data_IF_950107081911
#
_entry.id   IF_950107081911
#
_cell.length_a   1.000
_cell.length_b   1.000
_cell.length_c   1.000
_cell.angle_alpha   90.00
_cell.angle_beta   90.00
_cell.angle_gamma   90.00
#
_symmetry.space_group_name_H-M   'P 1'
#
loop_
_entity.id
_entity.type
_entity.pdbx_description
1 polymer ?
#
# COMPACT_ATOMS: atom_id res chain seq x y z
N UNK A 1 16.12 6.82 23.32
CA UNK A 1 15.44 7.23 22.27
C UNK A 1 14.36 6.82 21.76
N UNK A 2 13.39 7.87 21.41
CA UNK A 2 12.21 7.44 20.70
C UNK A 2 12.88 6.98 19.31
N UNK A 3 11.78 5.96 18.94
CA UNK A 3 11.72 5.89 17.80
C UNK A 3 10.64 6.71 16.98
N UNK A 4 10.33 6.59 15.71
CA UNK A 4 9.29 7.52 15.38
C UNK A 4 8.02 6.86 14.99
N UNK A 5 6.92 7.74 15.08
CA UNK A 5 6.06 7.32 15.04
C UNK A 5 5.72 6.11 13.98
N UNK A 6 5.08 5.34 14.05
CA UNK A 6 4.16 4.20 12.84
C UNK A 6 2.82 4.47 12.55
N UNK A 7 2.59 4.73 11.54
CA UNK A 7 1.85 4.16 11.02
C UNK A 7 1.17 3.34 9.68
N UNK A 8 0.40 2.36 9.98
CA UNK A 8 -0.01 1.22 8.91
C UNK A 8 -1.20 1.23 8.09
N UNK A 9 -0.97 1.23 7.08
CA UNK A 9 -2.48 1.75 6.27
C UNK A 9 -2.68 0.47 5.43
N UNK A 10 -4.03 -0.15 5.99
CA UNK A 10 -4.40 -1.44 5.38
C UNK A 10 -5.34 -1.56 3.85
N UNK A 11 -4.65 -1.46 2.66
CA UNK A 11 -5.63 -1.75 1.53
C UNK A 11 -5.74 -2.46 1.40
N UNK A 12 -7.46 -2.51 1.28
CA UNK A 12 -8.41 -4.01 1.37
C UNK A 12 -9.16 -3.54 -0.34
N UNK A 13 -9.40 -2.61 -0.63
CA UNK A 13 -10.78 -2.33 -2.05
C UNK A 13 -9.14 -2.22 -2.82
N UNK A 14 -9.31 -2.67 -4.14
CA UNK A 14 -8.93 -2.92 -5.18
C UNK A 14 -9.23 -1.90 -6.73
N UNK A 15 -8.68 -2.59 -7.54
CA UNK A 15 -8.71 -1.82 -9.43
C UNK A 15 -10.27 -1.78 -9.22
N UNK A 16 -11.68 -2.56 -9.06
CA UNK A 16 -12.60 -2.59 -8.59
C UNK A 16 -13.77 -1.48 -7.76
N UNK A 17 -12.90 -0.54 -7.25
CA UNK A 17 -13.11 0.54 -6.41
C UNK A 17 -11.92 1.74 -6.76
N UNK A 18 -11.74 2.18 -7.61
CA UNK A 18 -10.90 3.26 -7.88
C UNK A 18 -11.08 4.63 -6.93
N UNK A 19 -12.25 4.94 -6.93
CA UNK A 19 -12.31 5.81 -5.40
C UNK A 19 -12.00 5.99 -4.23
N UNK A 20 -11.70 4.31 -3.93
CA UNK A 20 -11.05 4.21 -2.59
C UNK A 20 -9.67 3.84 -2.68
N UNK A 21 -8.89 4.31 -4.04
CA UNK A 21 -7.23 3.71 -4.20
C UNK A 21 -6.08 5.17 -3.37
N UNK A 22 -6.72 6.33 -3.76
CA UNK A 22 -5.96 7.36 -3.52
C UNK A 22 -5.35 7.11 -2.16
N UNK A 23 -6.62 7.41 -1.07
CA UNK A 23 -6.21 7.96 -0.06
C UNK A 23 -4.73 7.27 0.73
N UNK A 24 -4.74 5.68 1.12
CA UNK A 24 -4.00 5.37 1.67
C UNK A 24 -2.36 5.94 1.00
N UNK A 25 -2.29 5.95 -0.30
CA UNK A 25 -1.13 6.65 -0.90
C UNK A 25 -0.53 7.94 0.01
N UNK A 26 -1.80 8.49 -0.55
CA UNK A 26 -1.69 10.33 0.34
C UNK A 26 -1.37 10.12 1.23
N UNK A 27 -2.31 9.36 2.05
CA UNK A 27 -1.60 9.38 3.84
C UNK A 27 -0.60 9.43 3.98
N UNK A 28 -0.31 8.39 3.79
CA UNK A 28 1.14 7.87 4.36
C UNK A 28 2.14 8.44 3.32
N UNK A 29 2.17 9.13 2.37
CA UNK A 29 3.12 10.24 1.91
C UNK A 29 3.16 11.22 2.70
N UNK A 30 2.21 12.04 3.23
CA UNK A 30 1.87 12.82 4.25
C UNK A 30 2.93 12.73 5.55
N UNK A 31 2.63 11.14 5.93
CA UNK A 31 3.08 10.83 6.92
C UNK A 31 4.48 10.82 7.09
N UNK A 32 5.12 10.19 6.07
CA UNK A 32 6.86 10.20 5.83
C UNK A 32 7.10 11.84 5.69
N UNK A 33 6.09 12.67 5.26
CA UNK A 33 7.09 14.43 5.40
C UNK A 33 6.32 14.49 6.42
N UNK A 34 6.14 14.14 7.82
CA UNK A 34 5.68 14.17 8.92
C UNK A 34 7.10 13.71 9.73
N UNK A 35 7.76 13.24 9.41
CA UNK A 35 8.77 12.09 9.92
C UNK A 35 8.14 10.94 10.53
N UNK A 36 7.12 10.84 9.63
CA UNK A 36 6.43 8.95 10.59
C UNK A 36 6.76 7.96 9.74
N UNK A 37 7.06 7.01 9.68
CA UNK A 37 7.44 5.61 9.64
C UNK A 37 6.07 4.90 8.60
N UNK A 38 5.74 4.98 8.01
CA UNK A 38 4.58 4.49 7.08
C UNK A 38 5.07 3.27 6.29
N UNK A 39 3.84 2.10 6.00
CA UNK A 39 3.83 1.32 5.43
C UNK A 39 2.25 1.00 5.05
N UNK A 40 1.96 0.94 3.56
CA UNK A 40 0.64 0.77 2.84
C UNK A 40 0.50 -1.04 3.37
N UNK A 41 -0.33 -2.38 3.06
CA UNK A 41 -0.52 -3.72 3.45
C UNK A 41 -1.16 -3.12 2.60
N UNK A 42 -1.21 -4.58 1.45
CA UNK A 42 -2.24 -4.37 0.54
C UNK A 42 -2.71 -6.10 0.26
N UNK A 43 -4.14 -6.25 0.77
CA UNK A 43 -4.56 -7.44 1.37
C UNK A 43 -6.07 -7.46 0.54
N UNK A 44 -6.13 -8.82 0.35
CA UNK A 44 -7.48 -9.27 -0.56
C UNK A 44 -7.62 -8.01 -2.20
N UNK A 45 -8.28 -7.70 -2.75
CA UNK A 45 -8.56 -7.08 -3.56
C UNK A 45 -7.21 -5.50 -3.87
N UNK A 46 -6.87 -5.38 -2.59
CA UNK A 46 -5.73 -4.09 -2.55
C UNK A 46 -4.86 -4.86 -3.36
N UNK A 47 -4.22 -5.66 -3.52
CA UNK A 47 -3.11 -6.28 -4.29
C UNK A 47 -3.10 -5.73 -5.55
N UNK A 48 -4.54 -5.94 -6.08
CA UNK A 48 -4.18 -5.29 -7.58
C UNK A 48 -3.83 -3.97 -8.29
N UNK A 49 -3.88 -3.31 -7.13
CA UNK A 49 -3.32 -2.06 -7.40
C UNK A 49 -1.86 -2.02 -7.38
N UNK A 50 -0.76 -2.70 -7.18
CA UNK A 50 0.47 -3.05 -7.36
C UNK A 50 0.98 -4.48 -8.41
N UNK A 51 -0.29 -4.78 -8.77
CA UNK A 51 0.07 -5.63 -9.93
C UNK A 51 0.41 -4.53 -10.90
N UNK A 52 1.84 -5.21 -11.74
CA UNK A 52 2.22 -4.41 -13.26
C UNK A 52 1.13 -3.98 -13.60
N UNK A 53 0.84 -2.51 -14.05
CA UNK A 53 0.62 -2.17 -15.07
C UNK A 53 -1.42 -1.68 -14.59
N UNK A 54 -1.55 -1.71 -13.40
CA UNK A 54 -2.33 -1.60 -13.20
C UNK A 54 -3.25 -0.21 -12.50
N UNK A 55 -1.97 0.40 -11.88
CA UNK A 55 -1.94 1.78 -10.74
C UNK A 55 -2.22 2.43 -12.44
N UNK A 56 -1.00 2.66 -13.22
CA UNK A 56 -1.62 3.36 -14.60
C UNK A 56 -2.82 3.34 -15.05
N UNK A 57 -3.85 3.09 -15.01
CA UNK A 57 -5.05 3.23 -15.56
C UNK A 57 -6.29 3.63 -14.74
N UNK A 58 -5.59 4.08 -13.44
CA UNK A 58 -6.59 4.65 -12.64
C UNK A 58 -6.09 6.09 -12.90
N UNK A 59 -7.19 7.14 -12.97
CA UNK A 59 -7.04 8.48 -13.09
C UNK A 59 -8.59 9.21 -12.84
N UNK A 60 -8.45 9.43 -11.78
CA UNK A 60 -9.53 10.38 -11.08
C UNK A 60 -10.10 11.63 -11.24
N UNK A 61 -10.92 12.32 -11.55
CA UNK A 61 -10.88 13.61 -11.57
C UNK A 61 -9.28 14.57 -12.27
N UNK A 62 -8.79 15.68 -11.40
CA UNK A 62 -7.81 16.27 -11.44
C UNK A 62 -6.79 15.37 -10.71
N UNK A 63 -7.20 14.75 -10.26
CA UNK A 63 -5.62 13.61 -10.19
C UNK A 63 -4.67 13.48 -10.51
N UNK A 64 -3.53 12.73 -10.64
CA UNK A 64 -2.73 12.54 -11.37
C UNK A 64 -3.37 10.68 -11.37
N UNK A 65 -2.35 10.14 -12.24
CA UNK A 65 -2.60 8.80 -11.93
C UNK A 65 -1.92 7.91 -10.69
N UNK A 66 -2.88 6.69 -10.45
CA UNK A 66 -2.86 6.50 -9.34
C UNK A 66 -1.15 5.99 -9.22
N UNK A 67 -0.67 5.69 -10.39
CA UNK A 67 0.82 5.18 -10.48
C UNK A 67 1.61 6.20 -9.97
N UNK A 68 1.84 7.54 -10.47
CA UNK A 68 2.23 8.51 -10.16
C UNK A 68 2.34 9.32 -8.42
N UNK A 69 1.09 8.78 -7.67
CA UNK A 69 1.01 9.15 -6.52
C UNK A 69 1.95 7.81 -5.77
N UNK A 70 1.64 6.75 -6.27
CA UNK A 70 2.40 5.65 -5.78
C UNK A 70 4.05 5.74 -5.77
N UNK A 71 4.19 6.34 -6.61
CA UNK A 71 6.19 6.70 -7.23
C UNK A 71 6.31 8.09 -6.16
N UNK A 72 5.43 8.47 -5.85
CA UNK A 72 5.37 10.09 -4.99
C UNK A 72 5.86 9.19 -3.59
N UNK A 73 4.94 8.54 -3.40
CA UNK A 73 5.06 7.31 -2.13
C UNK A 73 6.42 6.84 -1.57
N UNK A 74 6.26 6.12 -2.80
CA UNK A 74 7.66 5.38 -2.62
C UNK A 74 9.02 6.38 -2.27
N UNK A 75 9.20 7.31 -3.37
CA UNK A 75 10.60 7.76 -3.32
C UNK A 75 10.39 8.85 -1.93
N UNK A 76 8.91 9.05 -1.17
CA UNK A 76 8.79 9.55 0.28
C UNK A 76 9.31 8.33 1.59
N UNK A 77 9.95 7.29 1.02
CA UNK A 77 10.16 6.19 1.68
C UNK A 77 9.07 5.39 2.43
N UNK A 78 7.87 5.82 1.52
CA UNK A 78 6.73 4.51 2.38
C UNK A 78 6.73 2.86 1.58
N UNK A 79 6.90 2.04 2.78
CA UNK A 79 7.12 1.11 2.39
C UNK A 79 5.75 0.27 1.67
N UNK A 80 5.41 -0.70 0.61
CA UNK A 80 4.64 -1.35 0.62
C UNK A 80 4.82 -2.56 0.65
N UNK A 81 3.63 -3.16 0.83
CA UNK A 81 3.66 -4.86 1.15
C UNK A 81 2.39 -5.72 0.63
N UNK A 82 2.22 -5.88 0.19
CA UNK A 82 1.31 -7.61 -0.50
C UNK A 82 1.32 -8.97 0.30
N UNK A 83 0.06 -9.26 0.56
CA UNK A 83 -0.09 -10.15 1.43
C UNK A 83 -0.30 -11.58 0.79
N UNK A 84 0.73 -12.39 1.06
CA UNK A 84 1.22 -13.77 0.58
C UNK A 84 -0.37 -14.80 0.06
N UNK A 85 -1.50 -14.56 0.90
CA UNK A 85 -2.25 -15.17 1.31
C UNK A 85 -3.19 -15.04 -0.49
N UNK A 86 -2.84 -13.38 0.06
CA UNK A 86 -4.16 -12.99 -0.68
C UNK A 86 -3.78 -13.13 -2.45
N UNK A 87 -2.34 -13.13 -3.02
CA UNK A 87 -1.97 -13.84 -3.91
C UNK A 87 -2.57 -15.25 -4.67
N UNK A 88 -2.69 -16.17 -3.79
CA UNK A 88 -3.33 -17.44 -3.58
C UNK A 88 -5.14 -17.20 -3.68
N UNK A 89 -5.52 -16.55 -3.01
CA UNK A 89 -6.93 -16.29 -2.83
C UNK A 89 -7.47 -15.57 -4.61
N UNK A 90 -7.06 -14.65 -5.01
CA UNK A 90 -7.23 -14.05 -6.28
C UNK A 90 -6.22 -14.85 -7.24
N UNK A 91 -5.60 -16.02 -7.00
CA UNK A 91 -4.65 -16.53 -7.91
C UNK A 91 -3.66 -15.40 -9.40
N UNK A 92 -3.00 -14.55 -8.36
CA UNK A 92 -1.99 -13.55 -9.15
C UNK A 92 -0.57 -14.24 -8.90
N UNK A 93 0.24 -14.45 -9.73
CA UNK A 93 1.38 -15.08 -9.70
C UNK A 93 2.29 -13.89 -8.80
N UNK A 94 3.31 -14.29 -8.09
CA UNK A 94 4.20 -13.47 -7.81
C UNK A 94 4.82 -12.69 -8.04
N UNK A 95 5.24 -12.72 -9.33
CA UNK A 95 5.85 -11.90 -10.01
C UNK A 95 5.28 -11.19 -11.09
N UNK A 96 4.18 -10.78 -10.83
CA UNK A 96 3.04 -9.77 -11.55
C UNK A 96 3.15 -8.71 -10.87
N UNK A 97 3.50 -8.61 -9.89
CA UNK A 97 3.84 -7.60 -8.40
C UNK A 97 5.05 -6.37 -8.93
N UNK A 98 4.76 -4.65 -8.67
CA UNK A 98 5.80 -4.06 -8.98
C UNK A 98 6.85 -4.03 -8.43
N UNK A 99 8.39 -4.10 -8.43
CA UNK A 99 9.44 -4.39 -7.87
C UNK A 99 9.09 -3.59 -6.49
N UNK A 100 8.70 -2.06 -6.11
CA UNK A 100 8.86 -2.00 -5.14
C UNK A 100 7.76 -2.39 -3.81
N UNK A 101 6.73 -3.20 -4.25
CA UNK A 101 5.84 -3.96 -3.74
C UNK A 101 6.68 -5.25 -2.83
N UNK A 102 6.59 -5.92 -1.64
CA UNK A 102 7.50 -6.78 -1.16
C UNK A 102 6.03 -8.00 -0.74
N UNK A 103 6.78 -9.21 -1.26
CA UNK A 103 5.26 -9.80 -0.85
C UNK A 103 5.59 -10.58 0.33
N UNK A 104 4.69 -10.33 2.11
CA UNK A 104 5.06 -10.92 3.07
C UNK A 104 3.93 -11.93 3.53
N UNK A 105 4.17 -12.23 4.34
CA UNK A 105 3.19 -13.48 5.02
C UNK A 105 2.37 -13.13 6.14
N UNK A 106 1.40 -13.81 6.80
CA UNK A 106 0.50 -13.30 7.86
C UNK A 106 1.16 -12.80 9.26
N UNK A 107 2.41 -13.33 9.38
CA UNK A 107 3.36 -12.60 10.44
C UNK A 107 3.41 -11.60 10.45
N UNK A 108 3.97 -11.43 9.58
CA UNK A 108 4.31 -9.97 9.22
C UNK A 108 3.45 -8.85 9.78
N UNK A 109 1.85 -8.89 9.20
CA UNK A 109 1.37 -8.07 9.40
C UNK A 109 0.56 -7.99 10.47
N UNK A 110 0.64 -9.24 11.27
CA UNK A 110 0.25 -8.69 12.23
C UNK A 110 1.60 -8.37 13.59
N UNK A 111 2.88 -8.28 12.83
CA UNK A 111 4.33 -7.60 13.60
C UNK A 111 3.91 -5.83 13.02
N UNK A 112 3.29 -5.74 12.47
CA UNK A 112 2.97 -4.43 11.68
C UNK A 112 2.10 -3.45 12.58
N UNK A 113 0.80 -4.13 12.80
CA UNK A 113 0.16 -4.04 13.48
C UNK A 113 0.16 -3.59 14.87
N UNK A 114 1.16 -4.78 15.33
CA UNK A 114 1.51 -4.75 17.08
C UNK A 114 2.61 -3.18 17.46
N UNK A 115 3.58 -3.24 16.58
CA UNK A 115 4.20 -2.53 15.94
C UNK A 115 3.98 -0.56 15.90
N UNK A 116 2.61 -0.67 15.67
CA UNK A 116 2.30 0.61 14.62
C UNK A 116 1.09 1.45 16.15
N UNK A 117 1.31 2.78 15.96
CA UNK A 117 1.02 3.94 16.49
C UNK A 117 -0.49 3.95 16.04
N UNK A 118 -1.01 4.24 14.85
CA UNK A 118 -2.19 3.45 14.98
C UNK A 118 -2.38 2.96 13.04
N UNK A 119 -3.41 2.10 12.98
CA UNK A 119 -3.66 1.71 12.38
C UNK A 119 -4.82 2.38 11.23
N UNK A 120 -5.29 2.35 9.93
CA UNK A 120 -6.24 2.92 9.30
C UNK A 120 -6.33 1.67 7.88
N UNK A 121 -7.49 1.59 7.77
CA UNK A 121 -7.72 0.55 6.73
C UNK A 121 -8.18 0.60 5.39
N UNK A 122 -8.76 0.75 4.13
CA UNK A 122 -9.42 1.31 2.99
C UNK A 122 -9.84 0.10 2.51
#
# INVERSE_FOLDING_TARGET
MSGKKKILYIQTSGTDQPERTYAPFILATTAAMMDIEATVYFVIKGITLVKKGEAEKIKLGSFPSLKEVMNQAVKAGVKLAVCEQSCNLLGIPRGDFTPEAKIVGAATLNDLALEADAVLSF
#
